data_IF_599058981404
#
_entry.id   IF_599058981404
#
_cell.length_a   1.000
_cell.length_b   1.000
_cell.length_c   1.000
_cell.angle_alpha   90.00
_cell.angle_beta   90.00
_cell.angle_gamma   90.00
#
_symmetry.space_group_name_H-M   'P 1'
#
loop_
_entity.id
_entity.type
_entity.pdbx_description
1 polymer ?
#
# COMPACT_ATOMS: atom_id res chain seq x y z
N UNK A 1 -50.24 0.03 24.32
CA UNK A 1 -49.97 1.35 23.79
C UNK A 1 -48.57 1.46 23.92
N UNK A 2 -47.64 1.81 24.80
CA UNK A 2 -46.15 1.86 24.63
C UNK A 2 -45.64 1.03 23.83
N UNK A 3 -45.65 -0.04 23.69
CA UNK A 3 -45.22 -1.16 23.02
C UNK A 3 -45.13 -1.27 21.36
N UNK A 4 -46.43 -0.58 21.00
CA UNK A 4 -46.94 -0.46 19.53
C UNK A 4 -46.06 0.72 19.09
N UNK A 5 -46.00 2.12 19.87
CA UNK A 5 -45.55 3.04 19.36
C UNK A 5 -43.75 2.68 19.31
N UNK A 6 -43.34 2.38 20.17
CA UNK A 6 -41.84 1.99 20.19
C UNK A 6 -41.39 1.34 18.89
N UNK A 7 -42.06 -0.29 18.63
CA UNK A 7 -42.23 -0.60 16.71
C UNK A 7 -41.99 0.53 16.18
N UNK A 8 -42.95 1.02 16.23
CA UNK A 8 -43.79 1.80 15.11
C UNK A 8 -41.92 2.95 14.93
N UNK A 9 -41.53 3.21 15.71
CA UNK A 9 -40.30 4.34 15.79
C UNK A 9 -38.78 3.72 15.41
N UNK A 10 -39.13 2.26 15.72
CA UNK A 10 -37.39 1.62 15.26
C UNK A 10 -37.89 1.01 13.97
N UNK A 11 -39.18 1.38 13.18
CA UNK A 11 -39.38 1.23 11.96
C UNK A 11 -38.90 1.88 11.24
N UNK A 12 -39.57 3.42 11.69
CA UNK A 12 -39.39 4.60 11.37
C UNK A 12 -37.79 4.84 11.03
N UNK A 13 -37.24 4.51 11.63
CA UNK A 13 -35.43 4.66 12.03
C UNK A 13 -34.66 3.50 10.98
N UNK A 14 -34.91 2.49 10.68
CA UNK A 14 -34.52 1.36 9.67
C UNK A 14 -34.92 1.70 8.43
N UNK A 15 -36.13 2.42 8.31
CA UNK A 15 -36.06 2.84 6.36
C UNK A 15 -34.94 4.39 6.69
N UNK A 16 -34.77 5.18 7.40
CA UNK A 16 -34.07 5.78 7.48
C UNK A 16 -32.01 5.59 7.13
N UNK A 17 -32.32 4.65 7.80
CA UNK A 17 -30.88 4.08 7.73
C UNK A 17 -30.55 3.36 6.21
N UNK A 18 -31.58 2.55 5.29
CA UNK A 18 -31.71 2.32 3.84
C UNK A 18 -31.76 3.59 2.72
N UNK A 19 -32.57 4.64 3.06
CA UNK A 19 -32.14 5.75 2.28
C UNK A 19 -30.43 6.30 2.45
N UNK A 20 -29.94 6.43 3.66
CA UNK A 20 -28.82 6.95 4.05
C UNK A 20 -27.53 5.98 2.89
N UNK A 21 -27.65 4.54 2.89
CA UNK A 21 -27.10 3.70 1.95
C UNK A 21 -27.00 3.88 0.56
N UNK A 22 -28.64 3.87 0.25
CA UNK A 22 -28.74 4.34 -1.51
C UNK A 22 -27.97 5.04 -2.08
N UNK A 23 -28.10 6.80 -0.99
CA UNK A 23 -27.44 7.65 -1.24
C UNK A 23 -25.60 7.38 -1.16
N UNK A 24 -25.59 6.54 -0.88
CA UNK A 24 -24.14 6.30 -0.66
C UNK A 24 -23.62 5.40 -1.50
N UNK A 25 -23.94 4.81 -1.92
CA UNK A 25 -23.84 3.59 -2.90
C UNK A 25 -23.74 4.37 -4.48
N UNK A 26 -24.54 5.00 -5.02
CA UNK A 26 -25.02 6.34 -5.86
C UNK A 26 -23.83 7.18 -5.85
N UNK A 27 -23.12 8.09 -5.07
CA UNK A 27 -21.63 8.80 -4.82
C UNK A 27 -20.58 7.98 -4.92
N UNK A 28 -21.01 6.82 -4.71
CA UNK A 28 -19.66 5.78 -4.80
C UNK A 28 -19.77 5.59 -6.16
N UNK A 29 -20.95 5.08 -7.07
CA UNK A 29 -21.00 4.43 -8.27
C UNK A 29 -20.42 5.89 -9.42
N UNK A 30 -21.18 7.18 -8.91
CA UNK A 30 -20.54 8.44 -9.51
C UNK A 30 -19.38 8.45 -9.75
N UNK A 31 -18.38 8.45 -8.31
CA UNK A 31 -16.84 8.70 -8.47
C UNK A 31 -15.97 7.64 -8.65
N UNK A 32 -16.77 6.23 -8.86
CA UNK A 32 -16.01 4.74 -9.72
C UNK A 32 -16.53 5.12 -11.61
N UNK A 33 -17.54 5.76 -11.89
CA UNK A 33 -17.70 6.04 -12.96
C UNK A 33 -16.97 6.93 -13.72
N UNK A 34 -16.92 8.06 -13.18
CA UNK A 34 -16.07 9.13 -13.02
C UNK A 34 -14.44 8.75 -13.66
N UNK A 35 -14.02 7.46 -13.03
CA UNK A 35 -12.56 6.99 -13.23
C UNK A 35 -12.39 6.17 -14.25
N UNK A 36 -11.68 7.93 -15.36
CA UNK A 36 -11.03 7.36 -16.50
C UNK A 36 -10.99 6.19 -16.43
N UNK A 37 -11.22 5.36 -17.66
CA UNK A 37 -10.90 3.73 -18.27
C UNK A 37 -9.59 3.74 -18.63
N UNK A 38 -8.98 4.82 -18.83
CA UNK A 38 -7.26 5.35 -19.53
C UNK A 38 -6.33 5.67 -17.99
N UNK A 39 -6.58 5.40 -16.78
CA UNK A 39 -5.76 5.72 -16.19
C UNK A 39 -5.10 4.35 -16.39
N UNK A 40 -3.43 4.70 -15.59
CA UNK A 40 -2.26 4.05 -15.48
C UNK A 40 -2.66 3.26 -13.69
N UNK A 41 -2.86 1.90 -13.96
CA UNK A 41 -2.63 1.22 -12.81
C UNK A 41 -1.18 1.50 -11.79
N UNK A 42 -1.22 2.73 -11.06
CA UNK A 42 -0.35 3.47 -10.05
C UNK A 42 0.62 1.95 -9.38
N UNK A 43 -0.13 1.56 -8.71
CA UNK A 43 0.67 0.12 -7.80
C UNK A 43 -0.64 -0.57 -6.97
N UNK A 44 -0.54 -1.87 -6.82
CA UNK A 44 -0.85 -2.74 -5.98
C UNK A 44 -0.54 -2.51 -4.62
N UNK A 45 0.37 -2.40 -4.37
CA UNK A 45 1.13 -1.72 -3.02
C UNK A 45 1.43 -0.40 -2.64
N UNK A 46 1.34 0.02 -1.36
CA UNK A 46 1.20 1.34 -0.86
C UNK A 46 3.23 1.64 -1.27
N UNK A 47 3.64 0.49 -0.60
CA UNK A 47 4.93 0.46 -0.43
C UNK A 47 5.89 0.60 -2.25
N UNK A 48 7.40 1.14 -1.83
CA UNK A 48 8.15 0.77 -3.35
C UNK A 48 8.80 -0.30 -2.98
N UNK A 49 8.53 -1.20 -1.80
CA UNK A 49 9.65 -2.24 -1.64
C UNK A 49 8.45 -3.54 -0.85
N UNK A 50 8.50 -4.45 -1.37
CA UNK A 50 8.25 -6.14 -1.11
C UNK A 50 9.00 -6.87 -0.38
N UNK A 51 9.37 -7.13 0.95
CA UNK A 51 10.06 -8.05 1.27
C UNK A 51 11.46 -7.98 0.94
N UNK A 52 11.92 -8.27 -0.08
CA UNK A 52 13.67 -8.59 -1.00
C UNK A 52 12.79 -8.07 -2.62
N UNK A 53 12.28 -7.22 -3.14
CA UNK A 53 11.54 -7.28 -3.96
C UNK A 53 11.48 -5.67 -4.18
N UNK A 54 11.35 -4.87 -5.67
CA UNK A 54 10.76 -3.93 -6.06
C UNK A 54 9.16 -4.11 -6.12
N UNK A 55 8.35 -3.63 -5.69
CA UNK A 55 6.99 -2.72 -6.17
C UNK A 55 6.83 -2.41 -7.40
N UNK A 56 5.77 -2.62 -8.18
CA UNK A 56 6.06 -1.09 -8.94
C UNK A 56 5.80 0.07 -8.89
N UNK A 57 5.67 0.14 -7.77
CA UNK A 57 5.67 2.07 -7.92
C UNK A 57 7.30 2.55 -7.04
N UNK A 58 7.47 3.54 -7.92
CA UNK A 58 8.56 4.23 -7.41
C UNK A 58 8.45 5.49 -6.82
N UNK A 59 9.33 5.77 -6.77
CA UNK A 59 9.09 7.95 -6.24
C UNK A 59 8.88 8.32 -7.51
N UNK A 60 7.73 9.66 -6.71
CA UNK A 60 7.80 10.69 -7.75
C UNK A 60 9.03 11.78 -8.22
N UNK A 61 9.22 11.90 -9.63
CA UNK A 61 10.10 12.79 -9.86
C UNK A 61 10.71 13.82 -9.08
N UNK A 62 11.81 13.95 -8.78
CA UNK A 62 12.07 14.51 -7.56
C UNK A 62 12.15 14.36 -5.99
N UNK A 63 11.39 13.18 -5.93
CA UNK A 63 11.13 12.47 -4.79
C UNK A 63 12.48 11.99 -4.22
N UNK A 64 12.57 12.49 -2.87
CA UNK A 64 13.51 11.30 -1.49
C UNK A 64 12.99 10.36 -0.67
N UNK A 65 12.78 9.01 -1.01
CA UNK A 65 12.05 8.34 -0.21
C UNK A 65 12.97 7.62 0.72
N UNK A 66 13.69 8.16 2.14
CA UNK A 66 14.38 7.59 3.16
C UNK A 66 14.06 5.98 3.75
N UNK A 67 14.37 5.04 3.64
CA UNK A 67 13.80 3.97 4.19
C UNK A 67 14.66 3.38 5.10
N UNK A 68 14.09 2.58 6.24
CA UNK A 68 15.19 2.17 7.44
C UNK A 68 14.29 0.48 7.30
N UNK A 69 14.88 -0.48 7.01
CA UNK A 69 14.47 -1.87 6.81
C UNK A 69 14.48 -2.35 7.56
N UNK A 70 13.74 -3.24 8.56
CA UNK A 70 14.75 -4.48 9.67
C UNK A 70 14.39 -5.81 9.19
N UNK A 71 15.50 -6.57 9.41
CA UNK A 71 15.35 -7.96 9.22
C UNK A 71 16.27 -8.71 10.66
N UNK A 72 15.11 -9.36 11.08
CA UNK A 72 15.08 -10.17 12.08
C UNK A 72 15.59 -11.57 11.63
N UNK A 73 16.43 -12.48 13.13
CA UNK A 73 16.81 -13.66 12.85
C UNK A 73 15.70 -14.80 12.82
N UNK A 74 15.69 -15.68 13.52
CA UNK A 74 14.90 -17.12 12.50
C UNK A 74 13.85 -16.87 14.09
N UNK A 75 12.97 -17.16 13.82
CA UNK A 75 11.72 -16.94 14.91
C UNK A 75 11.97 -18.48 15.72
N UNK A 76 12.72 -19.82 15.63
CA UNK A 76 13.00 -20.64 15.54
C UNK A 76 14.04 -20.74 16.95
N UNK A 77 14.90 -19.60 17.00
CA UNK A 77 16.16 -19.57 17.85
C UNK A 77 15.58 -19.55 19.28
N UNK A 78 13.94 -19.32 19.69
CA UNK A 78 13.34 -19.25 21.06
C UNK A 78 13.25 -18.13 21.54
N UNK A 79 12.95 -18.22 23.12
CA UNK A 79 13.09 -17.07 24.17
C UNK A 79 14.86 -16.18 24.26
N UNK A 80 15.49 -17.52 24.58
CA UNK A 80 16.68 -16.79 24.55
C UNK A 80 17.33 -15.99 23.70
N UNK A 81 17.08 -16.05 22.43
CA UNK A 81 17.25 -15.06 21.30
C UNK A 81 16.13 -13.85 21.13
N UNK A 82 15.35 -13.80 22.10
CA UNK A 82 13.67 -13.06 21.70
C UNK A 82 13.26 -13.33 20.75
N UNK A 83 13.31 -14.39 20.21
CA UNK A 83 12.45 -14.95 18.97
C UNK A 83 13.39 -14.19 17.86
N UNK A 84 14.33 -14.27 17.55
CA UNK A 84 14.89 -13.62 16.53
C UNK A 84 15.23 -12.22 16.76
N UNK A 85 14.94 -11.35 17.78
CA UNK A 85 14.68 -9.56 17.49
C UNK A 85 16.13 -9.42 18.14
N UNK A 86 16.99 -10.29 19.20
CA UNK A 86 18.44 -9.97 19.38
C UNK A 86 19.37 -9.73 17.78
N UNK A 87 19.03 -11.01 17.15
CA UNK A 87 19.44 -11.12 15.56
C UNK A 87 19.11 -10.00 14.88
N UNK A 88 18.92 -8.60 15.20
CA UNK A 88 17.91 -7.87 14.05
C UNK A 88 19.53 -6.71 12.66
N UNK A 89 19.05 -6.99 11.34
CA UNK A 89 20.05 -6.79 10.52
C UNK A 89 18.72 -5.13 10.18
N UNK A 90 19.57 -4.10 10.35
CA UNK A 90 18.77 -2.62 9.89
C UNK A 90 19.93 -2.42 8.33
N UNK A 91 18.88 -1.92 7.51
CA UNK A 91 19.58 -1.79 6.35
C UNK A 91 18.44 -0.03 5.94
N UNK A 92 19.82 0.90 6.07
CA UNK A 92 19.68 2.27 5.65
C UNK A 92 19.07 2.28 3.98
N UNK A 93 18.75 3.23 3.28
CA UNK A 93 18.69 3.72 2.32
C UNK A 93 17.63 4.69 1.48
N UNK A 94 18.53 5.16 0.46
CA UNK A 94 17.77 6.69 -0.29
C UNK A 94 17.22 6.27 -1.27
N UNK A 95 15.88 6.30 -1.57
CA UNK A 95 15.80 6.01 -2.84
C UNK A 95 15.21 7.19 -3.74
N UNK A 96 15.64 7.86 -5.15
CA UNK A 96 15.26 9.05 -5.36
C UNK A 96 14.30 8.68 -6.99
N UNK A 97 13.27 9.38 -7.10
CA UNK A 97 12.60 9.44 -8.64
C UNK A 97 13.41 10.23 -9.79
N UNK A 98 13.97 9.94 -10.15
CA UNK A 98 14.94 10.79 -11.55
C UNK A 98 13.61 10.92 -12.69
N UNK A 99 12.37 10.30 -13.05
CA UNK A 99 11.71 10.28 -13.43
C UNK A 99 10.26 9.72 -13.27
N UNK A 100 9.43 10.08 -14.19
CA UNK A 100 7.81 9.20 -14.22
C UNK A 100 8.41 7.51 -14.17
N UNK A 101 8.96 6.95 -14.73
CA UNK A 101 9.37 5.64 -14.57
C UNK A 101 11.03 4.80 -14.36
N UNK A 102 11.44 5.88 -13.88
CA UNK A 102 12.96 5.81 -13.62
C UNK A 102 12.88 6.19 -11.88
N UNK A 103 13.88 5.39 -11.40
CA UNK A 103 14.30 5.58 -9.94
C UNK A 103 15.72 4.84 -9.72
N UNK A 104 16.32 5.75 -8.74
CA UNK A 104 17.37 5.17 -8.71
C UNK A 104 17.40 4.85 -7.23
N UNK A 105 18.84 4.29 -6.75
CA UNK A 105 18.60 4.33 -4.81
C UNK A 105 20.04 3.45 -4.28
N UNK A 106 20.62 4.17 -3.27
CA UNK A 106 21.39 3.28 -2.50
C UNK A 106 21.56 2.88 -1.05
N UNK A 107 21.83 2.20 -0.61
CA UNK A 107 21.99 1.75 0.75
C UNK A 107 22.79 0.92 1.24
N UNK A 108 22.78 1.16 2.65
CA UNK A 108 23.79 0.18 3.50
C UNK A 108 23.44 -0.53 4.80
N UNK A 109 23.79 -1.61 4.65
CA UNK A 109 23.61 -2.44 5.83
C UNK A 109 24.06 -2.60 7.09
N UNK A 110 23.54 -2.95 7.67
CA UNK A 110 24.55 -3.08 9.44
C UNK A 110 25.01 -4.77 9.22
N UNK A 111 24.42 -5.84 8.29
CA UNK A 111 25.15 -7.12 8.10
C UNK A 111 26.29 -6.70 7.07
N UNK A 112 27.62 -7.35 7.38
CA UNK A 112 28.92 -7.57 7.27
C UNK A 112 29.19 -5.95 6.76
N UNK A 113 28.66 -4.57 6.57
CA UNK A 113 28.84 -3.57 6.57
C UNK A 113 28.60 -3.39 4.48
N UNK A 114 27.49 -3.98 4.39
CA UNK A 114 27.77 -4.16 3.02
C UNK A 114 26.69 -2.81 2.33
N UNK A 115 26.89 -2.15 1.12
CA UNK A 115 26.32 -1.42 0.39
C UNK A 115 25.85 -1.94 -0.60
N UNK A 116 24.63 -1.41 -1.10
CA UNK A 116 23.89 -1.66 -2.85
C UNK A 116 23.19 -0.16 -3.14
N UNK A 117 23.20 -0.42 -3.77
CA UNK A 117 22.56 0.31 -5.29
C UNK A 117 22.15 -0.57 -6.09
N UNK A 118 20.59 0.33 -6.85
CA UNK A 118 19.97 -0.24 -7.85
C UNK A 118 19.76 1.03 -8.89
N UNK A 119 19.05 0.86 -10.18
CA UNK A 119 18.70 1.40 -10.98
C UNK A 119 16.83 0.76 -11.12
N UNK A 120 16.08 1.43 -11.00
CA UNK A 120 14.99 0.75 -11.54
C UNK A 120 14.18 2.07 -12.61
N UNK A 121 13.85 1.00 -14.05
CA UNK A 121 13.07 1.24 -14.97
C UNK A 121 11.52 0.26 -14.99
N UNK A 122 10.75 1.42 -15.50
CA UNK A 122 9.43 0.45 -15.74
C UNK A 122 9.14 0.65 -17.10
N UNK A 123 8.92 -0.35 -17.54
CA UNK A 123 9.29 -0.36 -19.40
C UNK A 123 7.57 -0.51 -20.16
N UNK A 124 6.88 -1.06 -19.16
CA UNK A 124 5.35 -1.22 -19.58
C UNK A 124 4.33 -1.02 -17.97
N UNK A 125 3.25 0.20 -18.43
CA UNK A 125 2.90 0.55 -17.18
C UNK A 125 1.23 -0.18 -17.61
N UNK A 126 0.54 -0.85 -16.92
CA UNK A 126 -0.64 -1.68 -17.13
C UNK A 126 -1.62 -0.79 -16.72
N UNK A 127 -2.84 -0.27 -18.02
CA UNK A 127 -3.96 0.62 -17.89
C UNK A 127 -4.91 -0.14 -17.62
N UNK A 128 -5.99 0.51 -16.84
CA UNK A 128 -7.03 -0.33 -15.98
C UNK A 128 -8.30 -0.39 -17.52
N UNK A 129 -7.73 -0.47 -18.56
CA UNK A 129 -9.06 -0.35 -19.76
C UNK A 129 -8.59 -1.62 -20.23
N UNK A 130 -7.18 -2.42 -20.24
CA UNK A 130 -6.49 -3.81 -20.36
C UNK A 130 -7.20 -4.73 -19.73
N UNK A 131 -7.86 -5.43 -20.42
CA UNK A 131 -8.54 -6.95 -20.07
C UNK A 131 -7.61 -7.74 -19.90
N UNK A 132 -7.60 -8.64 -18.25
CA UNK A 132 -6.41 -9.55 -18.44
C UNK A 132 -6.40 -10.37 -19.50
N UNK A 133 -5.20 -11.50 -19.82
CA UNK A 133 -4.98 -11.86 -20.97
C UNK A 133 -5.68 -13.48 -20.44
#
# INVERSE_FOLDING_TARGET
>A
MLKQMFFFWLFVLLMHISSAQEKLESILDQETAVKDSNMKVEALFKGTRIINGHSIKSPAPGEFMFLVTHRFGKVKSGWYDFFGLDQANTRIGLDFGVGENLSVGIGRSSYQKTYDGFVKANLFNQKQSDKPP
#
